data_IF_585311026383
#
_entry.id   IF_585311026383
#
_cell.length_a   1.000
_cell.length_b   1.000
_cell.length_c   1.000
_cell.angle_alpha   90.00
_cell.angle_beta   90.00
_cell.angle_gamma   90.00
#
_symmetry.space_group_name_H-M   'P 1'
#
loop_
_entity.id
_entity.type
_entity.pdbx_description
1 polymer ?
#
# COMPACT_ATOMS: atom_id res chain seq x y z
N UNK A 1 -32.46 -4.47 -4.82
CA UNK A 1 -31.15 -4.53 -5.30
C UNK A 1 -30.71 -5.49 -4.21
N UNK A 2 -29.54 -6.36 -4.36
CA UNK A 2 -28.85 -7.50 -3.92
C UNK A 2 -27.52 -6.34 -3.22
N UNK A 3 -27.24 -5.92 -1.64
CA UNK A 3 -26.77 -5.20 -0.85
C UNK A 3 -25.25 -5.72 -0.89
N UNK A 4 -24.01 -5.46 -1.97
CA UNK A 4 -22.70 -5.91 -1.38
C UNK A 4 -22.17 -4.97 -0.46
N UNK A 5 -20.81 -5.65 0.20
CA UNK A 5 -20.33 -4.71 0.82
C UNK A 5 -19.28 -4.30 0.41
N UNK A 6 -18.52 -5.01 -1.27
CA UNK A 6 -17.45 -5.08 -1.44
C UNK A 6 -18.42 -4.07 -2.75
N UNK A 7 -16.86 -2.93 -2.99
CA UNK A 7 -17.47 -2.33 -4.42
C UNK A 7 -16.03 -2.90 -5.35
N UNK A 8 -16.17 -2.61 -7.20
CA UNK A 8 -15.03 -2.71 -7.47
C UNK A 8 -13.90 -1.85 -7.74
N UNK A 9 -12.85 -2.49 -7.61
CA UNK A 9 -11.39 -1.65 -7.38
C UNK A 9 -10.79 -1.86 -5.79
N UNK A 10 -12.06 -2.41 -4.87
CA UNK A 10 -11.22 -3.00 -3.85
C UNK A 10 -10.16 -3.77 -3.71
N UNK A 11 -9.24 -3.70 -2.29
CA UNK A 11 -8.38 -4.71 -2.85
C UNK A 11 -8.90 -5.58 -1.38
N UNK A 12 -9.05 -7.34 -1.26
CA UNK A 12 -9.74 -7.91 -0.41
C UNK A 12 -8.81 -9.40 -0.42
N UNK A 13 -8.91 -9.95 0.73
CA UNK A 13 -7.97 -11.28 1.35
C UNK A 13 -9.40 -11.84 1.23
N UNK A 14 -8.76 -12.90 0.82
CA UNK A 14 -9.82 -14.56 1.19
C UNK A 14 -9.66 -14.77 2.98
N UNK A 15 -10.50 -15.62 3.32
CA UNK A 15 -10.33 -16.06 4.40
C UNK A 15 -10.50 -17.34 4.39
N UNK A 16 -11.58 -17.95 3.39
CA UNK A 16 -12.18 -19.39 3.26
C UNK A 16 -11.61 -19.70 2.14
N UNK A 17 -11.52 -21.41 1.96
CA UNK A 17 -11.52 -21.76 0.53
C UNK A 17 -10.08 -22.27 0.34
N UNK A 18 -9.65 -22.64 -1.28
CA UNK A 18 -8.90 -22.56 -1.71
C UNK A 18 -7.53 -21.68 -1.96
N UNK A 19 -7.98 -20.70 -1.95
CA UNK A 19 -7.06 -19.63 -2.05
C UNK A 19 -6.85 -18.89 -0.79
N UNK A 20 -7.14 -19.55 0.38
CA UNK A 20 -7.52 -18.69 1.35
C UNK A 20 -5.74 -18.05 1.92
N UNK A 21 -6.04 -16.85 2.67
CA UNK A 21 -4.41 -15.86 2.41
C UNK A 21 -4.44 -15.25 2.01
N UNK A 22 -4.30 -15.20 0.35
CA UNK A 22 -4.71 -14.85 -0.60
C UNK A 22 -5.14 -13.50 -0.65
N UNK A 23 -3.79 -12.30 -1.30
CA UNK A 23 -4.67 -10.73 -1.03
C UNK A 23 -5.31 -10.48 -3.27
N UNK A 24 -5.89 -10.05 -3.76
CA UNK A 24 -6.23 -9.74 -5.02
C UNK A 24 -7.06 -8.23 -4.68
N UNK A 25 -7.14 -7.90 -6.31
CA UNK A 25 -8.06 -6.59 -6.45
C UNK A 25 -9.49 -7.52 -7.25
N UNK A 26 -10.40 -6.37 -6.86
CA UNK A 26 -11.74 -6.97 -7.23
C UNK A 26 -11.73 -5.84 -8.47
N UNK A 27 -12.33 -6.92 -9.86
CA UNK A 27 -12.48 -6.52 -11.16
C UNK A 27 -13.72 -6.26 -11.49
N UNK A 28 -14.76 -7.16 -11.19
CA UNK A 28 -15.84 -7.46 -10.72
C UNK A 28 -16.74 -7.93 -9.95
N UNK A 29 -17.88 -7.01 -9.50
CA UNK A 29 -18.79 -7.64 -8.72
C UNK A 29 -20.26 -7.87 -9.33
N UNK A 30 -20.64 -8.91 -8.85
CA UNK A 30 -22.47 -9.52 -9.33
C UNK A 30 -23.09 -9.48 -8.42
N UNK A 31 -23.96 -8.29 -7.75
CA UNK A 31 -24.50 -8.03 -6.35
C UNK A 31 -25.45 -9.07 -6.37
N UNK A 32 -26.27 -9.02 -7.79
CA UNK A 32 -27.24 -10.53 -7.98
C UNK A 32 -26.94 -11.53 -7.67
N UNK A 33 -26.05 -12.32 -7.50
CA UNK A 33 -25.27 -13.67 -7.03
C UNK A 33 -24.45 -13.58 -6.05
N UNK A 34 -24.33 -12.67 -5.10
CA UNK A 34 -23.47 -12.68 -4.22
C UNK A 34 -21.97 -12.68 -4.46
N UNK A 35 -21.41 -12.87 -5.81
CA UNK A 35 -19.91 -12.99 -6.31
C UNK A 35 -19.34 -11.96 -6.58
N UNK A 36 -18.05 -11.90 -6.83
CA UNK A 36 -17.29 -11.14 -6.98
C UNK A 36 -15.99 -11.84 -7.91
N UNK A 37 -15.35 -11.32 -8.88
CA UNK A 37 -14.36 -11.88 -9.75
C UNK A 37 -13.04 -11.48 -9.31
N UNK A 38 -12.25 -11.84 -8.32
CA UNK A 38 -10.89 -11.26 -7.90
C UNK A 38 -9.79 -11.72 -8.63
N UNK A 39 -9.07 -10.46 -9.31
CA UNK A 39 -7.66 -11.00 -9.79
C UNK A 39 -6.59 -12.32 -9.61
N UNK A 40 -5.81 -13.02 -10.21
CA UNK A 40 -5.33 -14.28 -9.19
C UNK A 40 -5.35 -15.17 -8.61
N UNK A 41 -7.07 -15.11 -7.63
CA UNK A 41 -7.85 -16.35 -7.32
C UNK A 41 -8.90 -16.64 -7.90
N UNK A 42 -8.80 -18.29 -7.51
CA UNK A 42 -10.05 -18.82 -8.43
C UNK A 42 -9.81 -19.25 -9.58
N UNK A 43 -8.60 -19.19 -10.19
CA UNK A 43 -7.81 -19.73 -11.82
C UNK A 43 -8.43 -20.65 -11.62
N UNK A 44 -9.70 -20.94 -13.22
CA UNK A 44 -10.06 -21.84 -13.65
C UNK A 44 -9.14 -22.07 -15.11
N UNK A 45 -9.08 -23.29 -15.03
CA UNK A 45 -8.73 -23.87 -17.03
C UNK A 45 -9.41 -23.67 -17.87
N UNK A 46 -10.03 -23.02 -18.73
CA UNK A 46 -10.95 -23.44 -20.01
C UNK A 46 -10.58 -23.65 -20.82
N UNK A 47 -10.45 -24.68 -21.96
CA UNK A 47 -10.49 -25.12 -23.17
C UNK A 47 -11.34 -23.89 -23.80
N UNK A 48 -10.83 -23.35 -24.52
CA UNK A 48 -11.58 -22.40 -25.73
C UNK A 48 -11.22 -22.45 -27.14
N UNK A 49 -12.40 -23.28 -27.90
CA UNK A 49 -12.31 -23.27 -29.14
C UNK A 49 -11.97 -21.95 -29.89
N UNK A 50 -10.95 -21.92 -31.05
CA UNK A 50 -11.19 -20.43 -31.50
C UNK A 50 -11.92 -20.10 -32.11
N UNK A 51 -12.49 -18.64 -32.11
CA UNK A 51 -13.65 -18.16 -32.36
C UNK A 51 -13.84 -17.28 -33.90
N UNK A 52 -12.36 -17.14 -34.21
CA UNK A 52 -11.97 -15.95 -35.34
C UNK A 52 -10.75 -16.84 -35.95
N UNK A 53 -10.59 -16.14 -37.22
CA UNK A 53 -8.77 -16.65 -37.49
C UNK A 53 -7.69 -16.49 -36.93
N UNK A 54 -8.20 -14.72 -36.28
CA UNK A 54 -6.85 -14.54 -35.54
C UNK A 54 -7.09 -14.85 -33.91
N UNK A 55 -7.94 -15.44 -33.57
CA UNK A 55 -7.97 -16.03 -32.01
C UNK A 55 -7.10 -17.20 -31.74
N UNK A 56 -6.13 -17.26 -30.90
CA UNK A 56 -5.39 -18.56 -30.85
C UNK A 56 -6.32 -19.58 -29.94
N UNK A 57 -6.40 -20.83 -30.41
CA UNK A 57 -6.95 -21.88 -29.69
C UNK A 57 -6.30 -22.37 -28.41
N UNK A 58 -6.83 -22.75 -27.16
CA UNK A 58 -5.94 -23.50 -26.33
C UNK A 58 -6.58 -23.36 -25.11
N UNK A 59 -5.77 -23.57 -24.01
CA UNK A 59 -6.08 -24.15 -22.74
C UNK A 59 -5.74 -22.39 -22.00
N UNK A 60 -6.98 -21.35 -21.54
CA UNK A 60 -6.81 -20.31 -21.59
C UNK A 60 -7.40 -20.12 -20.12
N UNK A 61 -6.27 -19.83 -19.07
CA UNK A 61 -6.28 -19.14 -17.67
C UNK A 61 -7.61 -18.42 -17.14
N UNK A 62 -8.63 -18.10 -16.43
CA UNK A 62 -9.30 -17.17 -16.13
C UNK A 62 -9.66 -16.97 -14.48
N UNK A 63 -10.21 -15.59 -14.06
CA UNK A 63 -10.57 -15.51 -12.85
C UNK A 63 -11.80 -16.28 -13.16
N UNK A 64 -12.40 -17.02 -11.84
CA UNK A 64 -13.66 -17.28 -11.43
C UNK A 64 -14.10 -16.64 -10.40
N UNK A 65 -15.51 -16.60 -10.57
CA UNK A 65 -16.23 -15.54 -9.41
C UNK A 65 -15.93 -16.49 -8.30
N UNK A 66 -15.84 -15.76 -7.30
CA UNK A 66 -15.60 -16.13 -5.69
C UNK A 66 -16.95 -15.82 -5.09
N UNK A 67 -17.35 -16.35 -3.85
CA UNK A 67 -18.47 -15.76 -2.93
C UNK A 67 -17.89 -14.51 -2.66
N UNK A 68 -19.09 -13.54 -2.38
CA UNK A 68 -18.40 -12.11 -1.30
C UNK A 68 -18.37 -12.77 -0.13
N UNK A 69 -18.80 -13.64 0.62
CA UNK A 69 -18.73 -14.28 2.13
C UNK A 69 -17.41 -14.62 2.54
N UNK A 70 -16.52 -15.23 1.51
CA UNK A 70 -15.24 -15.65 1.69
C UNK A 70 -14.43 -14.55 1.61
N UNK A 71 -14.38 -13.12 1.42
CA UNK A 71 -13.86 -12.11 1.05
C UNK A 71 -14.14 -11.09 1.59
N UNK A 72 -12.78 -10.61 2.75
CA UNK A 72 -13.02 -9.59 3.48
C UNK A 72 -11.73 -7.89 2.87
N UNK A 73 -12.46 -7.22 2.99
CA UNK A 73 -11.75 -5.46 2.25
C UNK A 73 -10.66 -5.56 3.16
N UNK A 74 -9.06 -5.44 2.35
CA UNK A 74 -8.01 -4.62 3.34
C UNK A 74 -8.35 -3.59 3.43
N UNK A 75 -8.06 -2.81 4.41
CA UNK A 75 -7.75 -1.08 4.82
C UNK A 75 -6.63 -0.54 3.86
N UNK A 76 -6.89 0.56 2.89
CA UNK A 76 -5.60 0.79 2.41
C UNK A 76 -5.02 1.84 3.32
N UNK A 77 -5.65 2.01 4.55
CA UNK A 77 -4.37 2.85 5.50
C UNK A 77 -3.97 1.83 6.60
N UNK A 78 -4.64 0.61 7.19
CA UNK A 78 -4.19 -0.06 7.94
C UNK A 78 -3.56 -1.13 7.80
N UNK A 79 -3.91 -1.75 6.00
CA UNK A 79 -3.06 -3.02 5.47
C UNK A 79 -3.84 -3.99 6.50
N UNK A 80 -4.44 -3.97 6.90
CA UNK A 80 -5.89 -5.05 7.85
C UNK A 80 -7.11 -5.45 7.13
N UNK A 81 -6.82 -6.58 7.42
CA UNK A 81 -8.72 -7.54 6.39
C UNK A 81 -9.36 -6.96 7.93
N UNK A 82 -10.35 -6.28 7.52
CA UNK A 82 -11.63 -5.84 8.00
C UNK A 82 -13.04 -6.02 7.77
N UNK A 83 -13.77 -6.01 8.72
CA UNK A 83 -15.00 -5.57 8.16
C UNK A 83 -15.38 -4.28 8.56
N UNK A 84 -16.14 -4.11 7.11
CA UNK A 84 -17.05 -3.10 6.57
C UNK A 84 -18.00 -2.20 7.97
N UNK A 85 -17.78 -1.39 8.39
CA UNK A 85 -19.01 -0.32 8.78
C UNK A 85 -19.57 0.67 7.82
N UNK A 86 -20.66 1.08 7.99
CA UNK A 86 -21.14 2.57 7.48
C UNK A 86 -21.46 3.30 8.64
N UNK A 87 -21.06 4.85 8.21
CA UNK A 87 -21.46 5.73 9.10
C UNK A 87 -21.78 6.77 7.93
N UNK A 88 -22.75 8.11 8.58
CA UNK A 88 -23.44 9.18 7.57
C UNK A 88 -22.13 10.36 8.07
N UNK A 89 -21.67 10.58 6.86
CA UNK A 89 -21.14 11.76 6.85
C UNK A 89 -22.03 13.09 5.58
N UNK A 90 -22.24 14.03 5.98
CA UNK A 90 -22.63 14.77 4.68
C UNK A 90 -23.71 14.36 3.88
N UNK A 91 -24.46 13.80 4.88
CA UNK A 91 -25.72 12.91 4.18
C UNK A 91 -25.38 12.09 3.26
N UNK A 92 -24.08 11.54 3.30
CA UNK A 92 -23.96 10.51 2.48
C UNK A 92 -23.26 8.59 3.55
N UNK A 93 -23.90 7.96 3.24
CA UNK A 93 -23.53 6.58 3.85
C UNK A 93 -22.19 6.57 3.61
N UNK A 94 -20.58 6.15 3.95
CA UNK A 94 -19.69 5.98 3.87
C UNK A 94 -19.18 4.38 4.61
N UNK A 95 -18.07 4.09 3.92
CA UNK A 95 -18.03 2.86 4.59
C UNK A 95 -16.59 3.01 5.33
N UNK A 96 -16.64 2.73 6.30
CA UNK A 96 -15.71 2.91 7.60
C UNK A 96 -15.27 1.68 7.60
N UNK A 97 -13.65 1.35 7.78
CA UNK A 97 -13.14 0.48 8.28
C UNK A 97 -13.21 0.20 10.26
N UNK A 98 -13.55 -0.93 10.58
CA UNK A 98 -13.90 -1.44 12.12
C UNK A 98 -12.61 -0.97 13.08
N UNK A 99 -11.28 -1.38 12.13
CA UNK A 99 -10.08 -1.05 13.19
C UNK A 99 -9.99 0.53 13.13
N UNK A 100 -9.50 0.90 12.12
CA UNK A 100 -9.02 2.45 11.93
C UNK A 100 -9.78 3.32 11.91
N UNK A 101 -10.79 3.41 11.89
CA UNK A 101 -12.27 4.51 12.17
C UNK A 101 -11.74 4.81 10.82
N UNK A 102 -10.83 4.41 9.75
CA UNK A 102 -10.81 5.45 8.51
C UNK A 102 -11.71 5.54 7.53
N UNK A 103 -11.84 6.29 6.41
CA UNK A 103 -13.11 5.83 5.32
C UNK A 103 -12.33 4.98 4.31
N UNK A 104 -12.87 4.15 3.69
CA UNK A 104 -12.64 3.08 2.63
C UNK A 104 -13.00 3.42 1.19
N UNK A 105 -13.51 4.14 0.71
CA UNK A 105 -13.82 4.63 -0.38
C UNK A 105 -12.87 5.62 -0.87
N UNK A 106 -12.51 5.46 -2.27
CA UNK A 106 -11.29 5.84 -2.96
C UNK A 106 -11.79 7.89 -2.98
N UNK A 107 -12.96 8.03 -2.84
CA UNK A 107 -13.31 9.71 -2.97
C UNK A 107 -12.99 10.39 -1.70
N UNK A 108 -13.45 9.67 -0.12
CA UNK A 108 -12.87 10.16 1.13
C UNK A 108 -11.81 10.48 1.28
N UNK A 109 -10.90 9.22 0.87
CA UNK A 109 -9.28 9.06 1.13
C UNK A 109 -8.54 9.73 0.97
N UNK A 110 -9.13 10.66 0.02
CA UNK A 110 -8.21 12.00 -0.62
C UNK A 110 -8.68 13.06 -0.01
N UNK A 111 -10.00 13.39 0.50
CA UNK A 111 -10.02 14.47 1.46
C UNK A 111 -9.35 14.35 2.58
N UNK A 112 -9.41 13.68 3.03
CA UNK A 112 -8.56 13.26 4.74
C UNK A 112 -6.84 13.68 4.17
N UNK A 113 -6.44 13.02 3.16
CA UNK A 113 -4.85 13.41 3.03
C UNK A 113 -4.72 14.90 2.08
N UNK A 114 -5.74 15.48 1.57
CA UNK A 114 -5.66 16.66 1.81
C UNK A 114 -5.85 17.71 2.57
N UNK A 115 -6.45 17.66 3.44
CA UNK A 115 -7.09 18.41 4.66
C UNK A 115 -5.52 18.26 5.48
N UNK A 116 -4.96 16.34 5.94
CA UNK A 116 -3.93 16.21 7.03
C UNK A 116 -2.99 17.35 5.96
N UNK A 117 -2.40 17.66 4.33
CA UNK A 117 -1.66 18.18 3.94
C UNK A 117 -1.51 19.91 3.75
N UNK A 118 -2.79 20.70 4.49
CA UNK A 118 -2.96 21.86 4.28
C UNK A 118 -2.70 22.15 6.16
N UNK A 119 -2.84 20.81 6.74
CA UNK A 119 -2.69 21.49 8.38
C UNK A 119 -1.03 21.10 8.59
N UNK A 120 -0.44 20.38 8.43
CA UNK A 120 1.47 20.22 8.18
C UNK A 120 1.89 21.15 7.28
N UNK A 121 1.05 22.24 6.53
CA UNK A 121 1.84 23.47 5.53
C UNK A 121 1.80 24.53 6.58
N UNK A 122 0.58 24.50 7.46
CA UNK A 122 0.33 25.20 8.84
C UNK A 122 1.39 25.23 10.07
N UNK A 123 2.19 24.43 10.09
CA UNK A 123 2.78 24.16 10.97
C UNK A 123 4.51 24.92 10.73
N UNK A 124 5.33 24.60 9.76
CA UNK A 124 6.01 25.13 9.21
C UNK A 124 6.26 26.52 8.83
N UNK A 125 4.96 27.21 8.92
CA UNK A 125 5.30 28.49 9.15
C UNK A 125 5.31 29.39 10.32
N UNK A 126 4.92 29.02 11.40
CA UNK A 126 4.76 29.04 13.00
C UNK A 126 5.97 29.19 13.47
N UNK A 127 6.70 28.26 13.45
CA UNK A 127 8.30 27.79 13.99
C UNK A 127 9.23 28.45 13.78
N UNK A 128 8.78 29.04 12.59
CA UNK A 128 9.94 30.07 12.13
C UNK A 128 9.95 31.58 12.26
N UNK A 129 8.96 32.05 13.67
CA UNK A 129 8.63 33.98 13.58
C UNK A 129 9.40 33.90 15.23
N UNK A 130 9.61 32.87 15.95
CA UNK A 130 9.75 33.30 17.47
C UNK A 130 11.38 32.92 17.88
N UNK A 131 12.43 32.61 16.97
CA UNK A 131 13.47 32.75 17.31
C UNK A 131 14.50 34.23 17.04
N UNK A 132 13.89 34.77 16.36
CA UNK A 132 14.71 36.18 16.85
C UNK A 132 13.97 37.57 17.67
N UNK A 133 14.93 37.68 18.42
CA UNK A 133 14.17 38.42 19.64
C UNK A 133 14.54 38.45 21.30
N UNK A 134 15.31 37.55 21.59
CA UNK A 134 16.30 37.88 22.36
C UNK A 134 17.42 37.28 22.48
N UNK A 135 18.72 37.39 21.82
CA UNK A 135 19.85 37.94 23.02
C UNK A 135 20.58 39.04 22.07
N UNK A 136 20.02 40.47 22.44
CA UNK A 136 21.67 41.06 21.74
C UNK A 136 22.03 42.34 23.32
N UNK A 137 22.62 41.87 24.21
CA UNK A 137 23.82 42.64 24.71
C UNK A 137 23.89 41.67 26.34
N UNK A 138 25.19 41.44 25.98
CA UNK A 138 26.35 42.45 26.27
C UNK A 138 27.85 42.09 26.08
N UNK A 139 28.19 42.64 25.11
CA UNK A 139 29.98 42.50 25.10
C UNK A 139 30.90 42.03 26.35
N UNK A 140 32.08 41.15 25.96
CA UNK A 140 33.25 41.52 25.05
C UNK A 140 34.16 40.28 24.94
N UNK A 141 34.64 40.36 23.76
CA UNK A 141 35.87 39.87 23.29
C UNK A 141 37.01 39.45 23.84
N UNK A 142 38.06 38.80 23.14
CA UNK A 142 38.17 37.85 21.97
C UNK A 142 39.53 36.98 22.39
N UNK A 143 39.29 36.25 21.70
CA UNK A 143 40.49 35.27 20.12
C UNK A 143 41.24 34.08 20.53
N UNK A 144 40.90 33.03 19.62
CA UNK A 144 42.36 32.75 18.91
C UNK A 144 41.51 32.06 17.72
N UNK A 145 42.51 31.83 16.68
CA UNK A 145 41.97 32.03 15.24
C UNK A 145 42.64 30.59 14.41
N UNK A 146 42.46 30.06 13.37
CA UNK A 146 43.04 29.28 12.44
C UNK A 146 43.87 27.97 12.54
N UNK A 147 43.66 27.00 11.65
CA UNK A 147 44.11 26.76 10.47
C UNK A 147 43.24 25.34 9.52
N UNK A 148 42.28 25.14 9.17
CA UNK A 148 42.83 25.32 7.53
C UNK A 148 43.21 24.18 6.55
N UNK A 149 42.05 23.30 6.07
CA UNK A 149 42.07 23.04 4.24
C UNK A 149 42.48 21.44 4.40
N UNK A 150 41.41 20.83 3.73
CA UNK A 150 41.61 20.28 2.24
C UNK A 150 42.25 18.68 2.35
N UNK A 151 41.15 17.66 2.33
CA UNK A 151 41.40 17.26 1.15
C UNK A 151 41.70 15.88 0.79
N UNK A 152 41.50 14.65 0.02
CA UNK A 152 41.73 13.77 -0.52
C UNK A 152 42.12 12.90 -0.14
N UNK A 153 41.54 11.23 -0.97
CA UNK A 153 41.64 9.87 -1.46
C UNK A 153 42.58 9.24 -0.75
N UNK A 154 42.39 7.95 -0.53
CA UNK A 154 42.67 6.42 -0.96
C UNK A 154 41.79 5.52 -0.37
N UNK A 155 41.22 4.76 -1.51
CA UNK A 155 40.82 3.76 -1.05
C UNK A 155 42.24 2.43 -1.28
N UNK A 156 42.04 1.71 -0.49
CA UNK A 156 43.19 0.64 -0.29
C UNK A 156 42.31 -0.93 0.27
N UNK A 157 42.27 -2.03 -0.92
CA UNK A 157 41.76 -2.86 -1.30
C UNK A 157 42.60 -4.15 -0.30
N UNK A 158 42.23 -4.72 0.56
CA UNK A 158 43.05 -5.89 0.96
C UNK A 158 42.28 -7.24 0.36
N UNK A 159 42.99 -7.58 -0.61
CA UNK A 159 42.63 -8.40 -1.67
C UNK A 159 43.54 -9.77 -0.84
N UNK A 160 43.18 -10.94 -1.15
CA UNK A 160 44.27 -12.14 -0.95
C UNK A 160 45.03 -12.76 0.17
N UNK A 161 44.44 -13.88 0.77
CA UNK A 161 44.19 -15.34 0.25
C UNK A 161 44.21 -16.60 1.15
N UNK A 162 43.46 -17.94 0.73
CA UNK A 162 44.18 -18.87 0.61
C UNK A 162 43.80 -20.15 1.69
N UNK A 163 42.86 -20.91 1.64
CA UNK A 163 43.03 -22.46 1.97
C UNK A 163 41.38 -23.07 1.98
N UNK A 164 40.79 -23.73 0.86
CA UNK A 164 41.51 -24.48 -0.05
C UNK A 164 41.71 -25.93 1.25
N UNK A 165 40.64 -26.76 1.28
CA UNK A 165 41.13 -28.56 1.15
C UNK A 165 39.24 -29.08 0.74
N UNK A 166 39.55 -29.34 -0.27
CA UNK A 166 38.48 -30.50 -0.92
C UNK A 166 39.09 -32.17 -0.41
N UNK A 167 38.22 -33.14 0.12
CA UNK A 167 38.16 -34.40 0.28
C UNK A 167 36.75 -34.64 0.53
N UNK A 168 36.14 -35.40 -0.41
CA UNK A 168 36.25 -36.94 -0.83
C UNK A 168 35.27 -37.60 0.16
N UNK A 169 34.55 -38.35 -0.10
CA UNK A 169 33.91 -39.32 -1.63
C UNK A 169 33.47 -40.67 -0.68
N UNK A 170 32.58 -40.82 -1.22
CA UNK A 170 32.01 -42.27 -1.55
C UNK A 170 30.70 -42.03 -2.80
#
# INVERSE_FOLDING_TARGET
MAKSFIKKGDTVLVITGKDAGKTGKVMEVMPKDGRAVVENINVVTKHQKPKSAQDKGGIIKKAAPMEASNLMVVCPTCGKATRVSRKTVEGANVRVCKKCGASLDKKYVKTVKKEAKKEAKQETVKETSKKEVKDKNVTKKPATQSKVSAQSKTRDNVKTTVRKTVAGGK
#
